data_IF_810098484907
#
_entry.id   IF_810098484907
#
_cell.length_a   1.000
_cell.length_b   1.000
_cell.length_c   1.000
_cell.angle_alpha   90.00
_cell.angle_beta   90.00
_cell.angle_gamma   90.00
#
_symmetry.space_group_name_H-M   'P 1'
#
loop_
_entity.id
_entity.type
_entity.pdbx_description
1 polymer ?
#
# COMPACT_ATOMS: atom_id res chain seq x y z
N UNK A 1 10.44 13.11 28.28
CA UNK A 1 10.05 11.63 27.87
C UNK A 1 9.37 10.90 27.42
N UNK A 2 9.85 10.17 26.61
CA UNK A 2 8.49 9.29 25.79
C UNK A 2 8.90 7.38 26.29
N UNK A 3 7.98 6.77 26.54
CA UNK A 3 7.96 5.53 26.90
C UNK A 3 7.77 4.60 26.40
N UNK A 4 7.85 3.39 25.74
CA UNK A 4 7.18 2.75 24.90
C UNK A 4 7.69 1.17 24.37
N UNK A 5 6.50 0.27 25.24
CA UNK A 5 6.54 -1.05 25.46
C UNK A 5 5.86 -1.54 24.32
N UNK A 6 5.84 -3.22 24.20
CA UNK A 6 4.92 -3.55 23.63
C UNK A 6 2.95 -3.21 23.67
N UNK A 7 2.65 -2.79 24.74
CA UNK A 7 1.24 -2.90 25.05
C UNK A 7 0.73 -1.82 26.11
N UNK A 8 1.63 -1.29 26.24
CA UNK A 8 1.33 -0.17 27.35
C UNK A 8 2.06 -0.44 29.18
N UNK A 9 1.47 -0.98 29.37
CA UNK A 9 1.49 -1.55 30.52
C UNK A 9 2.98 -1.14 31.42
N UNK A 10 3.90 -2.13 30.96
CA UNK A 10 5.02 -1.56 31.31
C UNK A 10 5.89 0.22 31.01
N UNK A 11 5.15 0.76 29.43
CA UNK A 11 5.39 2.20 29.91
C UNK A 11 4.81 3.15 30.98
N UNK A 12 3.46 2.77 31.12
CA UNK A 12 3.09 3.31 32.40
C UNK A 12 3.74 3.45 34.27
N UNK A 13 3.61 1.86 33.78
CA UNK A 13 4.99 1.42 35.10
C UNK A 13 6.00 2.38 35.34
N UNK A 14 6.72 2.19 34.52
CA UNK A 14 7.98 3.27 34.53
C UNK A 14 7.56 5.01 34.13
N UNK A 15 6.77 5.43 33.74
CA UNK A 15 6.09 6.80 33.87
C UNK A 15 5.76 7.00 35.03
N UNK A 16 5.16 6.36 35.92
CA UNK A 16 4.81 6.58 37.44
C UNK A 16 5.87 6.78 38.54
N UNK A 17 7.12 5.82 38.03
CA UNK A 17 8.48 5.67 38.88
C UNK A 17 8.98 7.19 38.68
N UNK A 18 8.97 7.44 37.12
CA UNK A 18 9.35 8.48 37.18
C UNK A 18 9.11 10.05 37.59
N UNK A 19 7.52 10.11 37.36
CA UNK A 19 6.90 10.69 37.89
C UNK A 19 6.49 11.06 39.56
N UNK A 20 7.14 9.52 40.34
CA UNK A 20 6.88 10.45 41.56
C UNK A 20 8.56 10.39 42.15
N UNK A 21 9.80 10.43 41.13
CA UNK A 21 10.93 10.71 41.36
C UNK A 21 11.03 12.19 40.97
N UNK A 22 9.63 12.94 40.47
CA UNK A 22 9.49 14.60 39.66
C UNK A 22 9.87 14.61 39.03
N UNK A 23 9.86 13.76 37.81
CA UNK A 23 10.00 14.33 36.33
C UNK A 23 8.79 14.51 35.64
N UNK A 24 8.80 15.54 35.15
CA UNK A 24 7.94 16.52 34.70
C UNK A 24 8.07 16.41 32.83
N UNK A 25 6.85 16.19 31.96
CA UNK A 25 6.46 15.71 30.76
C UNK A 25 7.24 14.51 30.86
N UNK A 26 6.73 13.28 31.30
CA UNK A 26 6.45 11.94 30.43
C UNK A 26 5.58 11.91 29.86
N UNK A 27 5.43 10.81 29.08
CA UNK A 27 4.48 10.93 28.03
C UNK A 27 4.89 9.12 27.74
N UNK A 28 3.49 8.06 27.47
CA UNK A 28 3.55 6.82 26.58
C UNK A 28 2.95 6.46 25.82
N UNK A 29 2.83 5.94 24.87
CA UNK A 29 2.02 5.30 24.00
C UNK A 29 1.14 4.58 24.08
N UNK A 30 -0.06 5.05 24.04
CA UNK A 30 -1.17 4.23 24.25
C UNK A 30 -1.59 3.38 23.41
N UNK A 31 -1.94 2.25 24.31
CA UNK A 31 -1.90 0.51 23.72
C UNK A 31 -0.30 -0.23 23.16
N UNK A 32 0.54 0.89 23.62
CA UNK A 32 2.25 0.51 22.72
C UNK A 32 2.47 0.50 21.68
N UNK A 33 3.82 -0.38 20.78
CA UNK A 33 4.00 -0.31 19.38
C UNK A 33 2.85 -1.03 19.26
N UNK A 34 2.25 -2.32 19.85
CA UNK A 34 1.19 -2.96 18.99
C UNK A 34 0.31 -1.91 18.21
N UNK A 35 -0.50 -1.02 18.69
CA UNK A 35 -1.16 -0.09 18.43
C UNK A 35 -0.34 0.84 17.34
N UNK A 36 0.55 1.26 17.23
CA UNK A 36 1.11 2.11 16.56
C UNK A 36 1.61 1.43 15.39
N UNK A 37 1.86 0.05 15.25
CA UNK A 37 2.01 -0.54 13.97
C UNK A 37 0.89 -0.76 13.31
N UNK A 38 -0.46 -0.43 13.82
CA UNK A 38 -2.02 -0.83 13.04
C UNK A 38 -2.74 1.33 12.75
N UNK A 39 -1.50 2.35 13.31
CA UNK A 39 -1.95 3.16 13.45
C UNK A 39 -2.33 3.55 11.44
N UNK A 40 -3.36 4.19 11.13
CA UNK A 40 -3.91 4.95 9.72
C UNK A 40 -4.00 6.52 9.75
N UNK A 41 -2.85 7.56 9.17
CA UNK A 41 -3.85 9.03 9.39
C UNK A 41 -4.08 8.98 7.83
N UNK A 42 -5.35 9.52 8.10
CA UNK A 42 -6.00 9.76 6.91
C UNK A 42 -5.61 11.57 6.44
N UNK A 43 -5.51 10.82 5.23
CA UNK A 43 -4.96 12.57 4.21
C UNK A 43 -5.69 12.25 3.19
N UNK A 44 -6.58 13.63 2.88
CA UNK A 44 -7.86 13.69 1.58
C UNK A 44 -6.54 14.30 0.58
N UNK A 45 -6.78 13.59 -1.09
CA UNK A 45 -5.83 13.69 -1.94
C UNK A 45 -6.80 14.93 -2.89
N UNK A 46 -8.02 14.48 -3.00
CA UNK A 46 -9.09 15.57 -3.79
C UNK A 46 -9.02 16.61 -3.09
N UNK A 47 -9.25 17.73 -3.89
CA UNK A 47 -8.90 19.15 -3.84
C UNK A 47 -10.63 19.61 -3.18
N UNK A 48 -11.56 19.00 -3.41
CA UNK A 48 -12.99 19.50 -2.93
C UNK A 48 -13.73 20.26 -4.51
N UNK A 49 -13.44 20.29 -5.51
CA UNK A 49 -13.66 20.22 -6.68
C UNK A 49 -14.45 19.04 -7.54
N UNK A 50 -14.06 18.10 -7.00
CA UNK A 50 -14.57 16.73 -7.59
C UNK A 50 -15.89 16.55 -6.55
N UNK A 51 -16.83 15.32 -7.38
CA UNK A 51 -18.16 15.15 -7.08
C UNK A 51 -17.76 14.13 -5.71
N UNK A 52 -16.68 13.31 -5.68
CA UNK A 52 -16.25 13.00 -5.19
C UNK A 52 -14.63 13.07 -4.02
N UNK A 53 -14.38 12.06 -2.96
CA UNK A 53 -13.57 12.23 -1.99
C UNK A 53 -12.49 11.43 -2.78
N UNK A 54 -11.36 11.36 -2.40
CA UNK A 54 -10.13 10.44 -2.80
C UNK A 54 -9.08 10.62 -1.52
N UNK A 55 -8.90 9.32 -0.82
CA UNK A 55 -8.46 9.92 0.88
C UNK A 55 -7.20 8.61 0.88
N UNK A 56 -6.29 9.29 1.33
CA UNK A 56 -5.25 8.34 1.04
C UNK A 56 -4.85 8.11 3.12
N UNK A 57 -4.61 6.92 3.31
CA UNK A 57 -4.62 6.32 4.97
C UNK A 57 -3.05 6.26 5.04
N UNK A 58 -2.34 6.98 5.29
CA UNK A 58 -0.88 6.61 5.46
C UNK A 58 -0.57 5.57 6.92
N UNK A 59 0.03 4.71 6.82
CA UNK A 59 0.59 3.39 7.64
C UNK A 59 2.12 4.43 8.42
N UNK A 60 2.17 4.89 9.20
CA UNK A 60 3.66 5.14 9.12
C UNK A 60 4.68 4.14 9.45
N UNK A 61 3.71 3.27 10.41
CA UNK A 61 4.76 1.85 11.04
C UNK A 61 5.09 1.10 9.96
N UNK A 62 4.78 1.06 8.84
CA UNK A 62 5.16 -0.03 7.73
C UNK A 62 5.53 0.57 6.59
N UNK A 63 5.20 2.31 6.45
CA UNK A 63 5.82 2.91 5.63
C UNK A 63 4.75 2.42 4.36
N UNK A 64 3.70 1.57 3.97
CA UNK A 64 2.56 2.20 3.75
C UNK A 64 1.43 2.85 3.57
N UNK A 65 0.65 3.17 2.43
CA UNK A 65 -0.47 3.49 2.27
C UNK A 65 -1.65 2.81 1.87
N UNK A 66 -2.65 2.76 1.94
CA UNK A 66 -3.93 2.17 1.58
C UNK A 66 -4.57 3.75 0.92
N UNK A 67 -5.83 3.21 -0.15
CA UNK A 67 -6.68 4.36 -0.84
C UNK A 67 -8.10 4.37 -1.03
N UNK A 68 -8.74 5.39 -0.61
CA UNK A 68 -10.18 5.10 -0.36
C UNK A 68 -10.97 6.28 -1.41
N UNK A 69 -11.92 5.65 -2.25
CA UNK A 69 -12.80 6.52 -2.72
C UNK A 69 -13.75 6.85 -2.74
N UNK A 70 -14.78 7.83 -2.15
CA UNK A 70 -15.77 8.03 -1.48
C UNK A 70 -17.12 8.36 -2.41
N UNK A 71 -17.71 8.18 -3.21
CA UNK A 71 -18.69 8.80 -3.92
C UNK A 71 -20.02 8.43 -3.19
N UNK A 72 -20.98 9.18 -3.37
CA UNK A 72 -22.48 8.98 -2.98
C UNK A 72 -23.28 7.57 -2.18
N UNK A 73 -22.58 7.66 -1.10
CA UNK A 73 -22.64 6.46 -0.21
C UNK A 73 -22.03 5.64 0.19
N UNK A 74 -21.26 5.25 -1.25
CA UNK A 74 -19.92 4.29 -1.54
C UNK A 74 -19.01 4.59 -1.31
N UNK A 75 -17.60 3.32 -0.89
CA UNK A 75 -16.58 3.41 -0.06
C UNK A 75 -15.85 2.51 -1.41
N UNK A 76 -14.80 2.94 -2.40
CA UNK A 76 -13.74 1.55 -2.60
C UNK A 76 -12.42 1.72 -2.05
N UNK A 77 -12.21 0.56 -1.58
CA UNK A 77 -10.94 0.83 -0.53
C UNK A 77 -9.57 0.01 -1.26
N UNK A 78 -8.66 0.38 -1.61
CA UNK A 78 -7.81 -0.03 -2.44
C UNK A 78 -6.61 -0.52 -0.89
N UNK A 79 -5.72 -1.86 -1.52
CA UNK A 79 -5.37 -1.92 -0.53
C UNK A 79 -4.91 -2.10 1.05
N UNK A 80 -6.17 -1.97 1.63
CA UNK A 80 -6.72 -2.11 3.37
C UNK A 80 -5.76 -2.70 4.17
N UNK A 81 -5.34 -1.75 5.30
CA UNK A 81 -4.99 -2.76 6.03
C UNK A 81 -5.77 -3.75 7.19
N UNK A 82 -4.91 -4.58 7.98
CA UNK A 82 -5.73 -5.38 9.13
C UNK A 82 -6.43 -4.56 10.09
N UNK A 83 -6.31 -3.10 9.85
CA UNK A 83 -6.83 -1.57 10.83
C UNK A 83 -8.70 -2.05 10.27
N UNK A 84 -9.12 -2.96 10.30
CA UNK A 84 -10.82 -2.75 9.30
C UNK A 84 -11.51 -1.90 9.99
N UNK A 85 -11.93 -1.88 11.47
CA UNK A 85 -12.95 -1.17 12.65
C UNK A 85 -12.88 -0.11 11.63
N UNK A 86 -11.10 0.34 11.97
CA UNK A 86 -11.19 1.72 11.93
C UNK A 86 -11.31 2.63 10.30
N UNK A 87 -11.38 1.60 9.11
CA UNK A 87 -11.75 2.04 7.81
C UNK A 87 -13.42 1.66 7.82
N UNK A 88 -13.66 1.24 8.28
CA UNK A 88 -15.54 1.00 8.42
C UNK A 88 -16.26 1.97 9.20
N UNK A 89 -15.79 2.60 10.51
CA UNK A 89 -15.87 4.21 10.88
C UNK A 89 -15.62 5.33 10.14
N UNK A 90 -13.97 5.01 9.71
CA UNK A 90 -14.03 6.22 8.80
C UNK A 90 -15.12 6.38 7.40
N UNK A 91 -15.36 5.41 6.64
CA UNK A 91 -16.47 5.19 6.03
C UNK A 91 -17.75 5.83 6.60
N UNK A 92 -18.06 5.21 7.33
CA UNK A 92 -19.13 5.29 8.37
C UNK A 92 -19.15 7.29 8.09
N UNK A 93 -18.37 7.53 9.07
CA UNK A 93 -17.70 9.09 9.25
C UNK A 93 -18.15 10.25 8.09
N UNK A 94 -17.90 9.15 6.67
CA UNK A 94 -18.16 9.84 5.52
C UNK A 94 -19.90 9.73 4.88
N UNK A 95 -20.90 9.07 5.79
CA UNK A 95 -21.72 8.86 4.91
C UNK A 95 -21.60 8.02 3.84
N UNK A 96 -20.59 7.36 4.21
CA UNK A 96 -20.30 5.77 3.03
C UNK A 96 -20.40 4.71 3.59
N UNK A 97 -20.33 2.94 3.03
CA UNK A 97 -20.33 1.96 3.21
C UNK A 97 -19.24 1.29 2.56
N UNK A 98 -18.30 0.25 2.91
CA UNK A 98 -16.78 -0.27 2.05
C UNK A 98 -17.83 -1.26 0.95
N UNK A 99 -17.86 -0.77 -0.65
CA UNK A 99 -18.92 -1.79 -1.13
C UNK A 99 -17.78 -2.68 -1.81
N UNK A 100 -16.19 -1.97 -2.48
CA UNK A 100 -15.55 -2.79 -3.07
C UNK A 100 -13.98 -2.59 -2.18
N UNK A 101 -13.29 -4.09 -2.34
CA UNK A 101 -11.60 -3.77 -1.88
C UNK A 101 -11.23 -4.21 -3.09
N UNK A 102 -10.28 -3.39 -3.26
CA UNK A 102 -8.85 -3.91 -4.53
C UNK A 102 -7.84 -4.08 -3.83
N UNK A 103 -7.40 -5.36 -4.01
CA UNK A 103 -5.54 -5.61 -4.09
C UNK A 103 -5.30 -5.79 -5.27
N UNK A 104 -3.70 -4.49 -4.89
CA UNK A 104 -3.33 -4.03 -5.99
C UNK A 104 -2.34 -5.13 -6.51
N UNK A 105 -1.65 -6.20 -5.63
CA UNK A 105 -1.27 -7.18 -5.60
C UNK A 105 -1.06 -7.79 -4.31
N UNK A 106 -0.77 -9.28 -4.32
CA UNK A 106 -0.51 -9.99 -2.92
C UNK A 106 0.81 -9.94 -2.14
N UNK A 107 0.10 -8.69 -0.88
CA UNK A 107 1.00 -8.37 -0.30
C UNK A 107 1.52 -9.22 0.65
N UNK A 108 2.85 -8.88 0.53
CA UNK A 108 4.01 -9.77 1.23
C UNK A 108 4.14 -9.14 2.98
N UNK A 109 4.28 -8.05 2.89
CA UNK A 109 5.00 -6.83 4.08
C UNK A 109 4.00 -7.14 5.00
N UNK A 110 2.50 -6.66 4.75
CA UNK A 110 1.49 -6.44 5.76
C UNK A 110 0.26 -7.88 5.42
N UNK A 111 -0.56 -7.80 6.31
CA UNK A 111 -1.86 -9.07 6.77
C UNK A 111 -2.94 -7.56 5.50
N UNK A 112 -3.22 -8.10 4.41
CA UNK A 112 -4.58 -7.32 4.19
C UNK A 112 -5.83 -7.54 4.54
N UNK A 113 -6.49 -6.53 4.71
CA UNK A 113 -7.84 -6.29 5.20
C UNK A 113 -8.97 -6.68 4.48
N UNK A 114 -8.83 -7.23 2.91
CA UNK A 114 -9.91 -7.41 1.95
C UNK A 114 -10.48 -8.27 2.67
N UNK A 115 -10.12 -9.49 2.67
CA UNK A 115 -10.87 -10.97 3.56
C UNK A 115 -11.57 -10.23 4.64
N UNK A 116 -11.15 -9.85 5.34
CA UNK A 116 -12.27 -9.25 6.82
C UNK A 116 -12.91 -8.33 6.21
N UNK A 117 -12.80 -7.29 5.78
CA UNK A 117 -13.47 -6.54 4.89
C UNK A 117 -14.47 -6.91 4.52
N UNK A 118 -14.85 -7.76 3.64
CA UNK A 118 -15.82 -8.46 2.60
C UNK A 118 -16.48 -9.05 3.82
N UNK A 119 -15.90 -9.60 4.82
CA UNK A 119 -16.92 -10.44 5.73
C UNK A 119 -17.56 -9.70 6.54
N UNK A 120 -17.09 -8.56 6.96
CA UNK A 120 -17.92 -7.46 7.71
C UNK A 120 -18.58 -6.82 7.42
N UNK A 121 -18.74 -6.66 6.24
CA UNK A 121 -19.25 -5.08 5.18
C UNK A 121 -20.48 -5.77 3.96
N UNK A 122 -19.74 -7.64 3.81
CA UNK A 122 -20.15 -7.71 2.33
C UNK A 122 -19.69 -7.56 1.22
N UNK A 123 -19.08 -6.38 1.42
CA UNK A 123 -17.87 -5.74 -0.12
C UNK A 123 -17.45 -7.01 -1.40
N UNK A 124 -17.36 -6.63 -2.28
CA UNK A 124 -16.51 -7.31 -3.35
C UNK A 124 -14.84 -7.06 -3.27
N UNK A 125 -14.65 -8.84 -2.46
CA UNK A 125 -12.97 -8.25 -2.47
C UNK A 125 -12.91 -8.90 -3.83
N UNK A 126 -12.44 -7.66 -4.52
CA UNK A 126 -11.62 -7.69 -5.89
C UNK A 126 -9.47 -7.63 -5.84
N UNK A 127 -9.15 -8.73 -6.83
CA UNK A 127 -7.90 -9.19 -7.26
C UNK A 127 -7.92 -9.55 -8.74
N UNK A 128 -6.07 -9.57 -8.66
CA UNK A 128 -5.71 -9.78 -10.04
C UNK A 128 -5.42 -11.93 -9.95
N UNK A 129 -5.90 -12.78 -10.90
CA UNK A 129 -5.68 -14.20 -10.78
C UNK A 129 -4.50 -14.65 -10.74
N UNK A 130 -3.24 -13.38 -11.32
CA UNK A 130 -2.23 -13.96 -11.01
C UNK A 130 -1.29 -14.09 -9.71
N UNK A 131 -2.31 -13.45 -9.11
CA UNK A 131 -1.51 -13.60 -7.56
C UNK A 131 -2.95 -14.23 -6.66
N UNK A 132 -4.12 -14.25 -6.71
CA UNK A 132 -4.97 -14.22 -5.86
C UNK A 132 -6.01 -15.91 -6.60
N UNK A 133 -5.22 -16.48 -7.72
CA UNK A 133 -5.57 -17.89 -8.71
C UNK A 133 -5.54 -19.06 -7.81
N UNK A 134 -4.64 -19.21 -6.91
CA UNK A 134 -4.16 -20.32 -5.45
C UNK A 134 -4.89 -19.88 -4.68
N UNK A 135 -5.62 -18.58 -4.26
CA UNK A 135 -5.83 -18.23 -3.01
C UNK A 135 -7.43 -19.11 -2.26
N UNK A 136 -6.87 -19.36 -1.40
CA UNK A 136 -8.58 -19.97 -0.69
C UNK A 136 -9.95 -19.01 -0.07
N UNK A 137 -9.58 -17.52 -0.08
CA UNK A 137 -10.55 -16.95 -0.19
C UNK A 137 -11.17 -16.38 -1.27
N UNK A 138 -12.13 -16.31 -1.02
CA UNK A 138 -13.06 -15.88 -2.18
C UNK A 138 -12.99 -14.55 -2.30
N UNK A 139 -12.69 -14.26 -3.56
CA UNK A 139 -12.36 -12.79 -4.72
C UNK A 139 -13.32 -13.10 -5.69
N UNK A 140 -13.58 -11.87 -5.97
CA UNK A 140 -13.64 -11.41 -7.63
C UNK A 140 -12.27 -11.22 -8.65
N UNK A 141 -12.38 -12.64 -9.02
CA UNK A 141 -10.97 -11.92 -10.54
C UNK A 141 -11.26 -10.97 -11.34
N UNK A 142 -10.50 -9.83 -11.08
CA UNK A 142 -10.46 -8.46 -12.10
C UNK A 142 -10.18 -8.87 -13.65
N UNK A 143 -10.18 -7.93 -14.50
CA UNK A 143 -9.53 -8.15 -16.15
C UNK A 143 -8.80 -6.71 -16.42
N UNK A 144 -8.04 -7.34 -17.09
CA UNK A 144 -6.95 -5.89 -17.87
C UNK A 144 -8.21 -5.04 -18.90
N UNK A 145 -8.39 -3.74 -18.21
CA UNK A 145 -9.33 -2.55 -18.68
C UNK A 145 -9.94 -2.61 -18.46
N UNK A 146 -10.42 -3.38 -17.83
CA UNK A 146 -11.76 -3.63 -16.60
C UNK A 146 -12.22 -2.04 -15.94
N UNK A 147 -13.63 -1.79 -16.50
CA UNK A 147 -14.02 -0.43 -15.84
C UNK A 147 -15.02 -0.74 -14.28
N UNK A 148 -14.52 0.00 -13.48
CA UNK A 148 -15.20 -0.17 -12.09
C UNK A 148 -16.30 1.13 -11.87
N UNK A 149 -17.34 0.74 -11.46
CA UNK A 149 -18.36 2.49 -11.13
C UNK A 149 -18.73 2.24 -10.12
N UNK A 150 -19.02 3.49 -9.64
CA UNK A 150 -19.95 3.19 -8.06
C UNK A 150 -21.53 3.08 -8.56
N UNK A 151 -21.97 2.62 -7.61
CA UNK A 151 -23.52 2.00 -8.09
C UNK A 151 -24.60 3.56 -8.28
N UNK A 152 -24.01 4.87 -7.95
CA UNK A 152 -24.95 5.99 -8.51
C UNK A 152 -23.78 6.73 -9.80
N UNK A 153 -24.84 6.83 -10.46
CA UNK A 153 -23.98 7.26 -11.73
C UNK A 153 -23.85 8.61 -11.56
N UNK A 154 -22.25 9.13 -12.23
CA UNK A 154 -21.49 10.63 -12.30
C UNK A 154 -20.51 9.90 -11.15
N UNK A 155 -20.55 8.84 -10.90
CA UNK A 155 -19.49 8.88 -9.77
C UNK A 155 -18.26 8.40 -10.76
N UNK A 156 -16.53 8.65 -10.10
CA UNK A 156 -15.48 8.41 -10.74
C UNK A 156 -15.39 7.00 -11.74
N UNK A 157 -14.93 6.93 -12.92
CA UNK A 157 -14.53 5.23 -13.34
C UNK A 157 -13.12 4.96 -12.99
N UNK A 158 -13.13 3.98 -12.47
CA UNK A 158 -11.69 2.77 -12.18
C UNK A 158 -11.28 2.19 -12.95
N UNK A 159 -10.20 2.46 -14.14
CA UNK A 159 -9.89 1.45 -14.93
C UNK A 159 -8.68 0.72 -14.14
N UNK A 160 -8.57 -0.51 -14.40
CA UNK A 160 -7.92 -1.23 -14.13
C UNK A 160 -6.55 -1.66 -15.16
N UNK A 161 -5.52 -1.84 -15.07
CA UNK A 161 -4.59 -2.02 -15.52
C UNK A 161 -3.60 -3.27 -14.71
N UNK A 162 -3.71 -4.20 -15.75
CA UNK A 162 -2.81 -5.34 -15.09
C UNK A 162 -0.91 -4.74 -15.66
N UNK A 163 -0.45 -4.47 -14.46
CA UNK A 163 0.82 -3.86 -14.55
C UNK A 163 1.64 -5.38 -13.64
N UNK A 164 2.06 -6.58 -14.80
CA UNK A 164 3.40 -7.60 -13.40
C UNK A 164 4.21 -7.07 -13.27
N UNK A 165 5.09 -7.80 -12.82
CA UNK A 165 6.40 -7.19 -12.88
C UNK A 165 7.19 -7.36 -11.25
N UNK A 166 6.22 -6.18 -10.26
CA UNK A 166 6.49 -6.32 -8.93
C UNK A 166 6.12 -7.85 -8.33
N UNK A 167 4.87 -8.48 -8.78
CA UNK A 167 3.97 -9.53 -9.06
C UNK A 167 4.04 -9.80 -10.22
N UNK A 168 3.38 -10.79 -10.40
CA UNK A 168 2.21 -11.41 -11.62
C UNK A 168 1.15 -11.16 -11.54
N UNK A 169 0.60 -11.26 -10.56
CA UNK A 169 -0.94 -10.22 -10.39
C UNK A 169 -0.95 -8.91 -10.42
N UNK A 170 0.53 -8.18 -10.32
CA UNK A 170 0.49 -6.74 -9.96
C UNK A 170 -0.67 -5.75 -10.86
N UNK A 171 -1.31 -5.05 -10.28
CA UNK A 171 -2.10 -4.40 -10.90
C UNK A 171 -2.71 -2.62 -10.39
N UNK A 172 -2.36 -2.16 -11.85
CA UNK A 172 -2.77 -0.09 -11.16
C UNK A 172 -4.39 0.00 -11.76
N UNK A 173 -4.34 1.07 -11.02
CA UNK A 173 -6.06 1.44 -10.98
C UNK A 173 -5.36 3.26 -11.23
N UNK A 174 -6.53 3.26 -12.61
CA UNK A 174 -6.51 5.06 -13.36
C UNK A 174 -7.85 5.42 -12.81
N UNK A 175 -8.15 6.29 -11.94
CA UNK A 175 -9.38 7.12 -11.29
C UNK A 175 -9.50 8.29 -11.87
N UNK A 176 -10.70 8.35 -13.02
CA UNK A 176 -11.01 9.71 -13.56
C UNK A 176 -9.76 10.36 -14.42
N UNK A 177 -8.92 9.35 -15.06
CA UNK A 177 -8.14 9.93 -15.52
C UNK A 177 -6.74 11.04 -14.87
N UNK A 178 -6.95 11.07 -13.79
CA UNK A 178 -6.10 12.25 -12.91
C UNK A 178 -5.12 11.36 -11.84
N UNK A 179 -5.94 9.97 -10.90
CA UNK A 179 -5.32 9.67 -10.14
C UNK A 179 -4.49 8.44 -10.46
N UNK A 180 -3.44 7.66 -10.41
CA UNK A 180 -2.62 6.40 -10.88
C UNK A 180 -2.31 5.60 -9.88
N UNK A 181 -3.51 5.10 -8.87
CA UNK A 181 -3.27 4.05 -7.78
C UNK A 181 -2.04 2.60 -8.43
N UNK A 182 -0.80 3.14 -8.15
CA UNK A 182 0.22 2.67 -8.69
C UNK A 182 0.61 1.18 -8.24
N UNK A 183 0.44 0.58 -6.93
CA UNK A 183 0.61 -0.36 -6.27
C UNK A 183 2.39 -0.13 -6.15
N UNK A 184 2.52 -1.45 -5.82
CA UNK A 184 4.19 -1.58 -5.76
C UNK A 184 4.87 -1.71 -7.19
N UNK A 185 4.09 -1.01 -8.18
CA UNK A 185 4.64 -0.96 -9.68
C UNK A 185 5.27 0.04 -10.15
N UNK A 186 4.98 1.18 -9.31
CA UNK A 186 5.64 2.66 -9.38
C UNK A 186 5.45 3.36 -8.43
N UNK A 187 6.55 3.61 -7.57
CA UNK A 187 6.94 4.40 -6.46
C UNK A 187 7.03 5.89 -6.93
N UNK A 188 7.27 6.78 -5.50
CA UNK A 188 7.51 7.91 -5.66
C UNK A 188 9.01 7.99 -5.92
N UNK A 189 9.94 7.41 -5.30
CA UNK A 189 11.11 7.28 -5.66
C UNK A 189 11.57 5.85 -5.34
N UNK A 190 11.55 5.13 -6.55
CA UNK A 190 12.13 3.77 -6.98
C UNK A 190 10.91 3.53 -7.60
N UNK A 191 10.55 1.85 -8.18
CA UNK A 191 10.09 1.31 -8.87
C UNK A 191 10.14 -0.46 -7.87
N UNK A 192 9.25 -1.14 -8.22
CA UNK A 192 8.60 -2.30 -7.38
C UNK A 192 9.79 -3.61 -7.68
N UNK A 193 10.25 -4.20 -6.63
CA UNK A 193 11.52 -5.21 -6.57
C UNK A 193 10.50 -6.45 -7.52
N UNK A 194 11.11 -6.92 -7.93
CA UNK A 194 10.37 -8.56 -8.59
C UNK A 194 11.27 -9.54 -8.58
N UNK A 195 11.52 -9.75 -7.41
CA UNK A 195 12.36 -11.23 -6.77
C UNK A 195 11.81 -11.85 -5.80
N UNK A 196 9.87 -11.40 -5.32
CA UNK A 196 9.34 -11.98 -4.30
C UNK A 196 9.31 -13.35 -4.72
N UNK A 197 9.02 -13.85 -5.80
CA UNK A 197 8.92 -15.02 -6.00
C UNK A 197 10.00 -15.91 -6.61
N UNK A 198 11.61 -15.57 -6.08
CA UNK A 198 12.87 -15.73 -6.33
C UNK A 198 13.01 -15.94 -7.64
N UNK A 199 12.50 -14.67 -8.58
CA UNK A 199 12.22 -14.81 -10.04
C UNK A 199 13.06 -13.65 -10.42
N UNK A 200 13.85 -12.78 -9.98
CA UNK A 200 14.41 -11.75 -10.13
C UNK A 200 14.26 -11.67 -11.55
N UNK A 201 15.15 -12.43 -12.78
CA UNK A 201 15.53 -12.61 -14.13
C UNK A 201 14.16 -12.33 -14.44
N UNK A 202 13.38 -13.29 -14.66
CA UNK A 202 11.89 -13.23 -15.62
C UNK A 202 10.78 -12.10 -15.18
N UNK A 203 10.91 -11.76 -14.16
CA UNK A 203 9.82 -10.97 -13.04
C UNK A 203 10.60 -9.80 -13.52
N UNK A 204 11.90 -9.41 -13.60
CA UNK A 204 12.90 -8.05 -14.46
C UNK A 204 12.27 -7.71 -15.55
N UNK A 205 12.39 -8.70 -15.89
CA UNK A 205 12.05 -8.78 -18.30
C UNK A 205 10.72 -7.96 -18.12
N UNK A 206 9.29 -8.86 -16.97
CA UNK A 206 8.37 -8.47 -17.13
C UNK A 206 8.02 -6.99 -16.55
N UNK A 207 8.79 -6.50 -15.73
CA UNK A 207 8.66 -5.09 -14.94
C UNK A 207 8.97 -4.75 -16.20
N UNK A 208 10.19 -4.84 -16.70
CA UNK A 208 11.18 -4.01 -17.45
C UNK A 208 9.79 -3.38 -18.70
N UNK A 209 9.42 -4.55 -19.07
CA UNK A 209 8.00 -4.66 -20.40
C UNK A 209 7.09 -3.79 -19.76
N UNK A 210 6.60 -3.84 -18.48
CA UNK A 210 5.16 -3.35 -17.90
C UNK A 210 5.38 -1.69 -17.97
N UNK A 211 7.10 -1.52 -17.85
CA UNK A 211 7.03 0.54 -17.22
C UNK A 211 7.29 1.00 -18.82
N UNK A 212 7.74 0.36 -19.87
CA UNK A 212 8.18 0.84 -21.07
C UNK A 212 6.77 1.03 -21.78
N UNK A 213 5.87 -0.31 -21.86
CA UNK A 213 4.58 -0.22 -22.75
C UNK A 213 3.55 0.12 -22.06
N UNK A 214 3.15 -0.29 -20.70
CA UNK A 214 1.96 0.13 -20.05
C UNK A 214 2.23 1.78 -19.08
N UNK A 215 3.02 1.76 -18.46
CA UNK A 215 3.57 2.58 -17.31
C UNK A 215 4.24 4.31 -18.21
N UNK A 216 5.03 4.14 -18.68
CA UNK A 216 4.95 5.18 -18.74
C UNK A 216 4.94 6.18 -20.40
N UNK A 217 3.75 5.06 -20.98
CA UNK A 217 2.71 5.87 -21.77
C UNK A 217 1.84 6.11 -21.44
N UNK A 218 1.76 6.43 -19.86
CA UNK A 218 0.22 7.09 -19.65
C UNK A 218 0.89 8.95 -19.47
N UNK A 219 -0.14 9.56 -19.08
CA UNK A 219 -0.06 11.56 -19.51
C UNK A 219 0.68 11.57 -17.77
N UNK A 220 1.84 12.20 -18.06
CA UNK A 220 2.63 12.97 -17.03
C UNK A 220 2.03 14.08 -15.84
N UNK A 221 0.58 14.24 -16.57
CA UNK A 221 0.05 15.07 -15.21
C UNK A 221 -1.33 14.42 -14.36
N UNK A 222 -0.79 12.81 -14.56
CA UNK A 222 -1.63 11.74 -13.36
C UNK A 222 -0.91 12.07 -11.80
N UNK A 223 -1.98 12.31 -10.89
CA UNK A 223 -1.70 11.74 -9.59
C UNK A 223 -1.06 10.70 -9.20
N UNK A 224 0.57 10.23 -8.89
CA UNK A 224 0.40 9.06 -8.73
C UNK A 224 0.54 8.69 -6.92
N UNK A 225 -0.22 7.47 -6.61
CA UNK A 225 -0.55 7.34 -5.23
C UNK A 225 0.21 5.68 -5.19
N UNK A 226 1.33 5.51 -4.64
CA UNK A 226 2.06 3.92 -4.28
C UNK A 226 1.24 3.52 -3.24
N UNK A 227 1.44 1.92 -2.99
CA UNK A 227 0.81 1.33 -2.12
C UNK A 227 2.24 1.93 -0.46
N UNK A 228 3.30 2.11 -0.88
CA UNK A 228 4.39 2.04 -0.34
C UNK A 228 5.44 3.23 -0.49
N UNK A 229 6.00 3.63 0.69
CA UNK A 229 7.18 4.77 0.42
C UNK A 229 8.22 4.39 1.26
N UNK A 230 9.76 5.12 0.68
CA UNK A 230 10.61 4.48 1.27
C UNK A 230 11.22 5.69 2.13
N UNK A 231 10.94 7.02 2.08
CA UNK A 231 11.70 7.99 2.36
C UNK A 231 10.55 9.59 2.89
N UNK A 232 10.15 9.42 4.48
CA UNK A 232 9.04 9.97 4.64
C UNK A 232 9.58 11.60 3.96
N UNK A 233 10.71 11.84 4.24
CA UNK A 233 10.88 13.77 3.98
C UNK A 233 11.14 14.14 3.06
N UNK A 234 11.68 12.76 1.77
CA UNK A 234 11.72 13.22 0.31
C UNK A 234 10.10 13.03 -0.70
N UNK A 235 9.35 12.20 0.19
CA UNK A 235 8.42 11.34 -0.66
C UNK A 235 6.89 12.17 -0.43
N UNK A 236 6.77 12.27 0.99
CA UNK A 236 5.67 13.15 1.57
C UNK A 236 5.76 15.03 1.30
N UNK A 237 4.38 15.34 0.96
CA UNK A 237 4.18 16.83 0.73
C UNK A 237 4.04 17.30 1.78
N UNK A 238 3.94 18.88 2.07
CA UNK A 238 3.28 19.70 3.27
C UNK A 238 2.43 19.26 3.58
N UNK A 239 1.46 18.53 3.43
CA UNK A 239 0.14 17.92 3.63
C UNK A 239 0.62 16.62 4.38
N UNK A 240 1.64 16.38 4.80
CA UNK A 240 1.82 14.52 4.86
C UNK A 240 1.47 13.30 3.68
N UNK A 241 1.29 14.22 2.71
CA UNK A 241 0.33 13.00 1.23
C UNK A 241 1.46 12.50 0.49
N UNK A 242 1.67 11.32 0.66
CA UNK A 242 2.74 10.45 -0.36
C UNK A 242 2.22 10.75 -1.63
N UNK A 243 2.43 11.52 -2.82
CA UNK A 243 1.74 11.86 -3.96
C UNK A 243 2.28 12.79 -4.74
N UNK A 244 2.46 12.25 -6.29
CA UNK A 244 3.53 13.35 -7.16
C UNK A 244 2.48 13.21 -8.33
N UNK A 245 3.35 14.37 -9.48
CA UNK A 245 2.50 14.15 -10.80
C UNK A 245 3.54 13.24 -11.73
N UNK A 246 3.26 12.42 -12.58
CA UNK A 246 3.85 11.52 -13.09
C UNK A 246 5.10 11.59 -13.94
N UNK A 247 4.98 13.47 -14.30
CA UNK A 247 6.07 13.73 -14.64
C UNK A 247 7.42 13.45 -13.70
N UNK A 248 7.47 14.16 -12.60
CA UNK A 248 8.02 14.51 -11.75
C UNK A 248 8.48 13.04 -11.42
N UNK A 249 7.90 11.76 -10.96
CA UNK A 249 8.31 10.70 -10.79
C UNK A 249 8.94 10.02 -11.53
N UNK A 250 8.91 10.27 -12.72
CA UNK A 250 9.76 9.98 -14.26
C UNK A 250 11.19 10.37 -13.69
N UNK A 251 11.02 11.45 -13.73
CA UNK A 251 12.43 12.50 -13.54
C UNK A 251 13.40 12.49 -12.24
N UNK A 252 12.63 11.96 -10.99
CA UNK A 252 12.88 11.10 -10.18
C UNK A 252 13.45 10.36 -10.14
N UNK A 253 13.31 9.37 -11.23
CA UNK A 253 13.82 7.94 -11.35
C UNK A 253 14.33 7.65 -12.75
N UNK A 254 14.80 8.87 -13.18
CA UNK A 254 15.67 8.73 -14.40
C UNK A 254 16.67 7.95 -14.73
N UNK A 255 17.00 7.33 -13.19
CA UNK A 255 18.10 6.22 -13.66
C UNK A 255 17.74 5.26 -14.18
N UNK A 256 16.55 4.79 -13.45
CA UNK A 256 15.54 3.14 -13.77
C UNK A 256 14.92 3.60 -15.15
N UNK A 257 14.17 4.77 -15.39
CA UNK A 257 13.25 4.85 -16.76
C UNK A 257 14.25 5.10 -17.93
N UNK A 258 15.44 5.97 -17.85
CA UNK A 258 16.44 6.24 -18.94
C UNK A 258 17.09 5.05 -19.48
N UNK A 259 16.84 3.93 -18.83
CA UNK A 259 17.72 2.32 -19.12
C UNK A 259 16.66 2.02 -20.09
N UNK A 260 17.91 1.53 -21.47
CA UNK A 260 17.03 1.48 -22.62
C UNK A 260 17.29 0.01 -22.93
N UNK A 261 18.37 -0.82 -22.47
CA UNK A 261 18.46 -2.14 -22.71
C UNK A 261 17.71 -3.06 -21.64
N UNK A 262 16.96 -3.82 -21.79
CA UNK A 262 16.09 -4.95 -20.84
C UNK A 262 17.32 -5.33 -19.94
N UNK A 263 18.38 -6.26 -20.61
CA UNK A 263 19.28 -7.19 -19.53
C UNK A 263 19.95 -5.89 -19.04
N UNK A 264 20.82 -4.27 -19.33
CA UNK A 264 20.79 -3.45 -18.55
C UNK A 264 19.97 -3.26 -17.50
N UNK A 265 18.83 -3.13 -17.35
CA UNK A 265 17.72 -3.24 -16.24
C UNK A 265 17.74 -4.09 -15.38
N UNK A 266 17.71 -5.51 -15.82
CA UNK A 266 17.57 -6.20 -14.58
C UNK A 266 19.06 -6.39 -14.04
N UNK A 267 19.84 -6.34 -14.45
CA UNK A 267 21.07 -6.33 -13.86
C UNK A 267 21.38 -4.94 -12.46
N UNK A 268 20.83 -3.80 -13.16
CA UNK A 268 20.36 -2.83 -11.80
C UNK A 268 19.61 -3.15 -11.14
N UNK A 269 18.39 -3.51 -11.55
CA UNK A 269 17.14 -4.16 -9.99
C UNK A 269 18.11 -5.17 -9.44
N UNK A 270 19.23 -6.39 -10.12
CA UNK A 270 19.97 -7.26 -9.22
C UNK A 270 20.61 -6.42 -7.91
N UNK A 271 21.51 -5.13 -8.95
CA UNK A 271 22.44 -4.65 -7.81
C UNK A 271 21.60 -4.02 -6.61
N UNK A 272 20.35 -3.59 -6.97
CA UNK A 272 19.65 -2.75 -5.87
C UNK A 272 18.39 -3.25 -5.00
N UNK A 273 18.55 -4.78 -4.85
CA UNK A 273 17.42 -5.06 -4.05
C UNK A 273 18.32 -5.76 -3.03
N UNK A 274 17.21 -5.61 -1.83
CA UNK A 274 17.66 -6.27 -0.28
C UNK A 274 17.08 -7.31 -0.26
N UNK A 275 18.26 -8.40 0.93
CA UNK A 275 17.16 -9.11 1.37
C UNK A 275 15.83 -9.48 1.86
N UNK A 276 14.88 -10.36 1.66
CA UNK A 276 13.52 -10.13 2.08
C UNK A 276 13.82 -10.69 3.18
N UNK A 277 12.59 -10.32 4.16
CA UNK A 277 12.19 -10.80 5.74
C UNK A 277 12.18 -12.03 5.38
N UNK A 278 12.32 -13.35 6.25
CA UNK A 278 11.63 -14.72 6.33
C UNK A 278 10.24 -14.34 6.29
N UNK A 279 9.85 -13.67 7.04
CA UNK A 279 8.29 -13.58 7.71
C UNK A 279 7.17 -13.16 6.46
N UNK A 280 7.50 -12.43 5.23
CA UNK A 280 6.84 -12.31 4.25
C UNK A 280 6.93 -13.33 3.29
N UNK A 281 7.22 -14.73 3.49
CA UNK A 281 6.78 -16.12 3.26
C UNK A 281 5.79 -16.12 3.70
N UNK A 282 5.67 -16.17 5.18
CA UNK A 282 4.51 -16.07 5.76
C UNK A 282 3.20 -15.69 5.58
N UNK A 283 3.47 -13.94 5.39
CA UNK A 283 2.34 -13.33 5.00
C UNK A 283 1.97 -13.26 3.86
N UNK A 284 2.59 -13.91 2.41
CA UNK A 284 1.27 -14.23 1.16
C UNK A 284 0.78 -15.18 1.97
N UNK A 285 1.22 -16.34 2.50
CA UNK A 285 0.38 -17.76 3.06
C UNK A 285 -0.90 -17.30 3.80
N UNK A 286 -1.03 -16.43 4.66
CA UNK A 286 -1.79 -15.76 5.05
C UNK A 286 -3.01 -14.87 4.50
N UNK A 287 -2.54 -14.11 3.58
CA UNK A 287 -3.15 -13.37 2.28
C UNK A 287 -3.58 -14.31 1.13
N UNK A 288 -2.77 -15.40 0.97
CA UNK A 288 -3.99 -16.26 0.05
C UNK A 288 -4.75 -17.05 0.66
N UNK A 289 -4.76 -16.74 2.30
CA UNK A 289 -5.67 -17.98 3.07
C UNK A 289 -5.37 -19.05 3.52
N UNK A 290 -3.81 -19.54 3.11
CA UNK A 290 -3.47 -20.86 3.30
C UNK A 290 -2.73 -21.04 4.65
N UNK A 291 -2.75 -19.68 5.50
CA UNK A 291 -2.14 -20.22 6.96
C UNK A 291 -3.04 -18.55 7.88
N UNK A 292 -3.38 -19.81 8.96
CA UNK A 292 -4.38 -18.19 9.98
C UNK A 292 -3.83 -18.52 10.95
N UNK A 293 -2.90 -17.09 11.10
CA UNK A 293 -2.22 -17.34 12.59
C UNK A 293 -2.99 -16.63 13.73
N UNK A 294 -2.90 -16.66 14.99
CA UNK A 294 -3.85 -16.35 15.93
C UNK A 294 -3.39 -14.54 15.90
N UNK A 295 -4.24 -13.88 16.65
CA UNK A 295 -4.47 -12.13 16.58
C UNK A 295 -2.81 -11.62 17.23
N UNK A 296 -1.91 -12.47 18.62
CA UNK A 296 -0.79 -11.98 18.69
C UNK A 296 0.31 -12.41 17.40
N UNK A 297 0.09 -13.45 17.15
CA UNK A 297 1.30 -14.24 15.71
C UNK A 297 1.04 -13.03 14.96
N UNK A 298 -0.56 -12.71 14.36
CA UNK A 298 -0.45 -11.47 13.32
C UNK A 298 0.14 -10.28 13.61
N UNK A 299 -0.02 -10.01 14.98
CA UNK A 299 0.55 -8.16 15.56
C UNK A 299 2.35 -8.31 14.85
N UNK A 300 2.79 -9.74 15.36
CA UNK A 300 4.28 -9.56 15.69
C UNK A 300 4.42 -10.01 14.24
N UNK A 301 3.81 -10.66 12.94
CA UNK A 301 4.26 -10.46 11.51
C UNK A 301 4.15 -9.13 10.63
N UNK A 302 3.26 -8.08 11.32
CA UNK A 302 2.85 -6.85 10.80
C UNK A 302 3.65 -5.96 11.43
N UNK A 303 4.87 -6.64 12.12
CA UNK A 303 5.51 -5.02 12.44
C UNK A 303 7.10 -5.02 11.76
N UNK A 304 7.52 -3.89 11.88
CA UNK A 304 8.48 -3.36 10.92
C UNK A 304 8.70 -2.92 9.52
N UNK A 305 8.94 -2.09 9.04
CA UNK A 305 8.87 -1.35 7.47
C UNK A 305 8.88 -2.47 6.62
N UNK A 306 8.59 -1.96 5.43
CA UNK A 306 8.41 -2.37 4.23
C UNK A 306 9.33 -2.21 3.61
N UNK A 307 10.01 -3.46 2.56
CA UNK A 307 11.07 -3.60 1.74
C UNK A 307 10.85 -3.58 0.17
N UNK A 308 9.82 -2.95 -0.31
CA UNK A 308 9.09 -3.73 -1.45
C UNK A 308 9.97 -2.77 -2.54
N UNK A 309 10.51 -1.77 -2.65
CA UNK A 309 11.08 -1.05 -3.70
C UNK A 309 12.72 -1.55 -3.92
N UNK A 310 13.14 -1.59 -5.08
CA UNK A 310 14.11 -1.50 -5.75
C UNK A 310 14.81 -0.11 -5.39
N UNK A 311 15.78 -0.20 -4.75
CA UNK A 311 16.02 1.41 -3.84
C UNK A 311 17.91 0.79 -4.05
N UNK A 312 18.73 2.12 -4.35
CA UNK A 312 20.37 2.04 -4.47
C UNK A 312 20.91 2.40 -3.49
N UNK A 313 21.86 1.30 -3.69
CA UNK A 313 23.05 1.84 -2.39
C UNK A 313 24.05 2.98 -2.55
N UNK A 314 23.01 3.87 -3.35
CA UNK A 314 24.31 4.78 -3.28
C UNK A 314 23.49 6.34 -3.23
N UNK A 315 23.38 7.21 -1.90
CA UNK A 315 23.56 8.24 -1.52
C UNK A 315 22.99 8.29 -0.50
N UNK A 316 23.57 8.20 0.88
CA UNK A 316 23.68 9.04 1.60
C UNK A 316 24.51 10.40 2.02
#
# INVERSE_FOLDING_TARGET
MRIVCAKEDSSQFVADILGGCGRKDIAWLEGGIDTWGNVLIPRRISNGEEAYEVWQFNRPAKASCSYGIVYEGDMFIFDPSRATDYLVEFAASRGAKITHTFETHLQADYISGSPDLAGKTGATFVAHEGDYGASLHDYRALADGEIFEFAKAGGPKVLCTHSPGHTPGSTTYIVDEKYMLSGDTVFIVSVGRPDLGKRVVEWGRTLYATLKERITVLPDALLVLPAHFTDWEREADEQLRIVNDFGTVKSLNEAIYGIKDEAEFVEYIQANIREQPEVYDQIRLVNAGRLTPDAKEQNVMDLGKNECAASGHGGA
#
